data_IF_020678848884
#
_entry.id   IF_020678848884
#
_cell.length_a   1.000
_cell.length_b   1.000
_cell.length_c   1.000
_cell.angle_alpha   90.00
_cell.angle_beta   90.00
_cell.angle_gamma   90.00
#
_symmetry.space_group_name_H-M   'P 1'
#
loop_
_entity.id
_entity.type
_entity.pdbx_description
1 polymer ?
#
# COMPACT_ATOMS: atom_id res chain seq x y z
N UNK A 1 0.83 -17.43 -0.12
CA UNK A 1 0.28 -17.14 -1.67
C UNK A 1 0.90 -15.47 -1.93
N UNK A 2 1.72 -15.04 -2.81
CA UNK A 2 2.37 -13.58 -3.44
C UNK A 2 1.32 -12.99 -4.63
N UNK A 3 0.95 -11.67 -4.24
CA UNK A 3 0.52 -11.28 -5.59
C UNK A 3 1.63 -10.16 -5.95
N UNK A 4 2.39 -10.73 -7.19
CA UNK A 4 2.97 -9.63 -8.07
C UNK A 4 1.63 -8.83 -8.90
N UNK A 5 2.09 -7.31 -8.50
CA UNK A 5 1.48 -6.63 -9.79
C UNK A 5 1.54 -6.49 -11.53
N UNK A 6 0.95 -6.33 -12.04
CA UNK A 6 1.22 -6.79 -13.62
C UNK A 6 1.71 -5.35 -14.29
N UNK A 7 1.22 -4.20 -13.13
CA UNK A 7 1.73 -2.52 -13.35
C UNK A 7 2.53 -1.82 -12.56
N UNK A 8 3.50 -2.12 -12.11
CA UNK A 8 4.04 -0.99 -11.13
C UNK A 8 4.19 0.55 -11.26
N UNK A 9 3.41 1.19 -10.49
CA UNK A 9 3.66 2.98 -10.41
C UNK A 9 4.15 3.42 -9.04
N UNK A 10 5.25 4.06 -9.94
CA UNK A 10 5.69 5.39 -8.82
C UNK A 10 5.07 6.35 -8.37
N UNK A 11 5.20 6.75 -7.47
CA UNK A 11 4.36 8.18 -6.70
C UNK A 11 5.08 9.21 -6.33
N UNK A 12 4.86 9.94 -6.06
CA UNK A 12 5.70 11.26 -5.87
C UNK A 12 6.27 11.01 -3.81
N UNK A 13 6.75 12.03 -3.79
CA UNK A 13 7.05 11.86 -1.98
C UNK A 13 6.05 12.66 -1.10
N UNK A 14 4.96 13.30 -1.59
CA UNK A 14 4.07 14.08 -1.28
C UNK A 14 3.00 13.17 -1.14
N UNK A 15 2.55 12.23 -2.34
CA UNK A 15 1.40 11.26 -2.61
C UNK A 15 1.83 10.04 -1.37
N UNK A 16 3.46 9.39 -1.79
CA UNK A 16 3.87 8.77 -0.69
C UNK A 16 3.41 8.76 0.84
N UNK A 17 3.75 9.62 1.27
CA UNK A 17 3.36 10.28 2.73
C UNK A 17 2.29 10.28 3.07
N UNK A 18 1.08 10.22 2.24
CA UNK A 18 -0.36 10.09 2.28
C UNK A 18 -0.63 8.46 2.10
N UNK A 19 -0.21 8.07 1.52
CA UNK A 19 -0.19 6.99 0.69
C UNK A 19 0.40 5.83 2.38
N UNK A 20 1.21 6.15 2.84
CA UNK A 20 1.85 5.78 4.11
C UNK A 20 0.66 5.41 4.99
N UNK A 21 0.45 6.95 5.39
CA UNK A 21 -0.72 7.30 6.70
C UNK A 21 -1.95 6.32 6.62
N UNK A 22 -2.29 5.78 4.99
CA UNK A 22 -3.73 5.40 4.74
C UNK A 22 -3.68 3.71 4.67
N UNK A 23 -1.77 3.32 4.50
CA UNK A 23 -1.41 1.87 4.53
C UNK A 23 -1.45 1.14 5.92
N UNK A 24 -1.12 2.34 7.15
CA UNK A 24 -1.05 2.37 8.63
C UNK A 24 -2.66 2.15 9.08
N UNK A 25 -3.40 2.81 8.67
CA UNK A 25 -4.37 2.68 9.34
C UNK A 25 -5.09 1.39 8.79
N UNK A 26 -5.14 0.66 7.27
CA UNK A 26 -5.43 -0.32 6.94
C UNK A 26 -5.08 -1.81 7.77
N UNK A 27 -3.82 -1.55 8.27
CA UNK A 27 -3.02 -2.82 8.68
C UNK A 27 -2.97 -2.36 10.30
N UNK A 28 -3.56 -1.54 10.89
CA UNK A 28 -3.73 -1.72 12.43
C UNK A 28 -5.15 -1.59 12.49
N UNK A 29 -6.26 -2.49 11.31
CA UNK A 29 -7.28 -2.87 11.17
C UNK A 29 -7.31 -4.42 11.75
N UNK A 30 -7.97 -4.84 12.85
CA UNK A 30 -8.26 -6.06 13.24
C UNK A 30 -8.71 -6.77 12.14
N UNK A 31 -9.70 -6.43 11.14
CA UNK A 31 -10.72 -6.99 10.34
C UNK A 31 -9.71 -7.08 9.06
N UNK A 32 -8.09 -6.17 8.58
CA UNK A 32 -7.70 -6.46 7.63
C UNK A 32 -6.73 -7.38 7.80
N UNK A 33 -6.46 -8.37 6.70
CA UNK A 33 -5.27 -9.26 7.07
C UNK A 33 -3.87 -9.47 6.28
N UNK A 34 -4.45 -8.54 5.16
CA UNK A 34 -2.97 -7.93 4.26
C UNK A 34 -3.54 -6.43 3.24
N UNK A 35 -2.18 -6.10 3.58
CA UNK A 35 -2.37 -4.92 2.55
C UNK A 35 -1.17 -4.86 1.46
N UNK A 36 -1.40 -5.15 0.03
CA UNK A 36 -0.75 -4.75 -1.27
C UNK A 36 -1.35 -3.83 -2.00
N UNK A 37 0.14 -3.32 -2.46
CA UNK A 37 0.32 -2.37 -3.12
C UNK A 37 1.06 -2.63 -4.50
N UNK A 38 0.46 -1.37 -5.51
CA UNK A 38 1.66 -1.76 -6.52
C UNK A 38 2.41 -0.49 -6.73
N UNK A 39 3.23 -0.38 -5.82
CA UNK A 39 4.49 0.93 -5.57
C UNK A 39 5.69 0.42 -5.89
N UNK A 40 6.25 0.70 -6.61
CA UNK A 40 7.36 0.15 -7.26
C UNK A 40 8.75 0.69 -6.38
#
# INVERSE_FOLDING_TARGET
>A
LERIPNNPTEVDDVQMADLEKLIDKLEDNEDVQTVYTNLA
#
